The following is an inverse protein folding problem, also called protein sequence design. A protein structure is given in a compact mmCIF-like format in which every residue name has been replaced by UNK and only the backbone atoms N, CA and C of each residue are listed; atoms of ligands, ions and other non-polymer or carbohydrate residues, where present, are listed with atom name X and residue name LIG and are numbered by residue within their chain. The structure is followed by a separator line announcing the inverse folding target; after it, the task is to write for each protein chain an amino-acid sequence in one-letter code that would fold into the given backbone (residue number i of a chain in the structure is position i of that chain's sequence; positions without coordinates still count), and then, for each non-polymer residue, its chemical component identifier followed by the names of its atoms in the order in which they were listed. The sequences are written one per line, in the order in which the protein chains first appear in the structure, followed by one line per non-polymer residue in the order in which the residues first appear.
data_IF_989920947439
#
_entry.id   IF_989920947439
#
_cell.length_a   1.000
_cell.length_b   1.000
_cell.length_c   1.000
_cell.angle_alpha   90.00
_cell.angle_beta   90.00
_cell.angle_gamma   90.00
#
_symmetry.space_group_name_H-M   'P 1'
#
loop_
_entity.id
_entity.type
_entity.pdbx_description
1 polymer ?
#
# COMPACT_ATOMS: atom_id res chain seq x y z
N UNK A 1 0.95 -17.76 27.35
CA UNK A 1 0.74 -16.62 26.04
C UNK A 1 0.06 -15.73 26.46
N UNK A 2 0.49 -14.44 25.79
CA UNK A 2 -0.37 -13.44 26.28
C UNK A 2 -1.54 -13.14 25.15
N UNK A 3 -2.66 -13.13 25.79
CA UNK A 3 -3.97 -12.82 25.23
C UNK A 3 -4.14 -12.52 24.18
N UNK A 4 -3.50 -11.05 23.40
CA UNK A 4 -3.38 -10.88 21.83
C UNK A 4 -4.31 -10.25 21.32
N UNK A 5 -5.57 -9.05 22.31
CA UNK A 5 -6.63 -8.73 21.61
C UNK A 5 -6.01 -7.87 20.69
N UNK A 6 -5.51 -6.95 20.56
CA UNK A 6 -5.09 -6.02 19.66
C UNK A 6 -3.77 -6.68 18.85
N UNK A 7 -2.84 -7.32 19.63
CA UNK A 7 -2.11 -8.58 18.78
C UNK A 7 -2.10 -9.85 18.90
N UNK A 8 -2.83 -10.25 17.80
CA UNK A 8 -3.75 -9.90 16.48
C UNK A 8 -4.94 -10.29 16.19
N UNK A 9 -5.64 -10.42 17.57
CA UNK A 9 -7.16 -11.03 17.35
C UNK A 9 -7.70 -10.31 16.43
N UNK A 10 -7.09 -8.52 16.76
CA UNK A 10 -8.07 -7.33 16.09
C UNK A 10 -8.25 -7.34 14.42
N UNK A 11 -6.84 -7.47 14.15
CA UNK A 11 -7.03 -7.60 12.30
C UNK A 11 -7.37 -9.55 12.09
N UNK A 12 -7.51 -10.72 13.08
CA UNK A 12 -8.11 -11.39 12.51
C UNK A 12 -9.50 -11.04 12.62
N UNK A 13 -10.29 -10.57 13.40
CA UNK A 13 -11.95 -9.94 13.65
C UNK A 13 -12.36 -9.53 12.03
N UNK A 14 -11.32 -8.17 12.23
CA UNK A 14 -11.49 -7.44 10.45
C UNK A 14 -11.44 -8.54 9.44
N UNK A 15 -10.55 -9.41 8.92
CA UNK A 15 -10.54 -10.22 7.84
C UNK A 15 -11.54 -11.04 7.77
N UNK A 16 -11.82 -11.53 8.87
CA UNK A 16 -13.74 -12.89 9.25
C UNK A 16 -14.63 -11.75 8.85
N UNK A 17 -14.39 -10.91 9.41
CA UNK A 17 -16.06 -9.81 9.02
C UNK A 17 -15.67 -9.69 7.64
N UNK A 18 -14.99 -8.86 7.24
CA UNK A 18 -14.89 -8.33 5.79
C UNK A 18 -14.93 -9.89 4.94
N UNK A 19 -14.27 -11.01 4.99
CA UNK A 19 -14.96 -12.00 4.73
C UNK A 19 -16.26 -12.27 4.54
N UNK A 20 -17.14 -12.46 5.87
CA UNK A 20 -18.32 -12.34 5.63
C UNK A 20 -19.30 -11.87 4.91
N UNK A 21 -19.17 -9.92 4.60
CA UNK A 21 -19.55 -9.28 4.02
C UNK A 21 -19.60 -9.30 2.32
N UNK A 22 -17.89 -9.86 2.12
CA UNK A 22 -17.72 -9.98 0.26
C UNK A 22 -18.31 -11.46 -0.11
N UNK A 23 -18.81 -12.61 0.70
CA UNK A 23 -19.20 -13.61 0.50
C UNK A 23 -20.49 -13.77 -0.40
N UNK A 24 -21.15 -12.23 -0.27
CA UNK A 24 -22.49 -11.72 -1.00
C UNK A 24 -22.11 -11.23 -1.93
N UNK A 25 -20.86 -10.76 -2.27
CA UNK A 25 -20.44 -10.45 -3.47
C UNK A 25 -19.75 -10.91 -4.49
N UNK A 26 -19.26 -10.50 -5.91
CA UNK A 26 -18.86 -11.09 -6.89
C UNK A 26 -17.42 -10.17 -7.44
N UNK A 27 -16.27 -9.44 -6.61
CA UNK A 27 -15.43 -8.88 -6.97
C UNK A 27 -14.53 -9.42 -8.75
N UNK A 28 -14.37 -8.70 -9.81
CA UNK A 28 -13.23 -9.20 -10.81
C UNK A 28 -12.29 -9.76 -10.25
N UNK A 29 -11.43 -9.48 -9.10
CA UNK A 29 -10.41 -10.70 -9.20
C UNK A 29 -10.63 -10.86 -7.44
N UNK A 30 -9.87 -12.36 -7.64
CA UNK A 30 -10.11 -13.24 -6.36
C UNK A 30 -9.56 -12.40 -5.17
N UNK A 31 -9.94 -11.99 -4.14
CA UNK A 31 -9.80 -11.66 -2.69
C UNK A 31 -9.39 -12.89 -1.90
N UNK A 32 -8.16 -12.87 -1.25
CA UNK A 32 -7.60 -14.12 -0.53
C UNK A 32 -7.77 -13.27 0.85
N UNK A 33 -8.20 -14.27 1.94
CA UNK A 33 -8.17 -13.42 3.54
C UNK A 33 -7.21 -14.60 4.02
N UNK A 34 -5.95 -14.48 4.74
CA UNK A 34 -5.41 -15.61 5.02
C UNK A 34 -5.16 -14.52 6.95
N UNK A 35 -5.60 -15.95 8.17
CA UNK A 35 -4.77 -16.00 8.86
C UNK A 35 -3.50 -16.77 8.99
N UNK A 36 -2.39 -16.08 9.46
CA UNK A 36 -0.84 -16.25 9.50
C UNK A 36 -0.82 -17.44 10.22
N UNK A 37 0.35 -18.28 10.91
CA UNK A 37 0.44 -19.15 11.91
C UNK A 37 1.93 -18.86 11.63
N UNK A 38 3.09 -18.33 13.18
CA UNK A 38 4.11 -18.55 13.56
C UNK A 38 4.59 -16.72 13.03
N UNK A 39 3.80 -16.18 12.77
CA UNK A 39 4.31 -14.26 13.13
C UNK A 39 5.39 -14.35 14.05
N UNK A 40 5.05 -14.31 15.14
CA UNK A 40 6.19 -14.41 16.97
C UNK A 40 6.82 -15.38 16.57
N UNK A 41 6.85 -16.39 16.23
CA UNK A 41 8.69 -17.37 15.71
C UNK A 41 9.08 -16.94 14.34
N UNK A 42 8.94 -16.00 13.83
CA UNK A 42 9.90 -15.52 12.74
C UNK A 42 9.24 -15.42 11.62
N UNK A 43 8.14 -14.99 11.09
CA UNK A 43 6.84 -14.97 9.82
C UNK A 43 6.96 -16.15 9.16
N UNK A 44 6.61 -17.68 10.07
CA UNK A 44 6.80 -18.51 9.00
C UNK A 44 5.97 -19.17 8.40
N UNK A 45 4.76 -18.67 8.52
CA UNK A 45 3.48 -18.86 7.68
C UNK A 45 3.68 -18.08 6.32
N UNK A 46 3.44 -16.50 7.01
CA UNK A 46 3.74 -15.92 5.95
C UNK A 46 4.94 -15.94 4.73
N UNK A 47 5.99 -16.58 4.97
CA UNK A 47 7.35 -16.59 4.49
C UNK A 47 7.15 -17.99 3.54
N UNK A 48 6.24 -18.86 3.91
CA UNK A 48 5.87 -20.03 3.02
C UNK A 48 4.78 -19.74 2.07
N UNK A 49 3.80 -18.90 2.41
CA UNK A 49 2.59 -18.58 1.62
C UNK A 49 3.72 -17.46 0.10
N UNK A 50 4.41 -16.75 0.54
CA UNK A 50 4.61 -15.88 -0.20
C UNK A 50 5.88 -16.70 -0.99
N UNK A 51 6.53 -17.79 -0.66
CA UNK A 51 7.58 -19.21 -1.74
C UNK A 51 6.53 -20.02 -2.08
N UNK A 52 5.41 -20.29 -1.52
CA UNK A 52 4.39 -20.85 -2.59
C UNK A 52 3.86 -20.16 -3.55
N UNK A 53 3.72 -18.85 -3.42
CA UNK A 53 2.93 -18.28 -4.48
C UNK A 53 4.13 -17.98 -5.67
N UNK A 54 5.37 -16.81 -5.18
CA UNK A 54 6.36 -16.87 -5.90
C UNK A 54 6.46 -18.31 -6.92
N UNK A 55 6.53 -19.42 -6.25
CA UNK A 55 6.98 -20.98 -7.28
C UNK A 55 5.85 -21.14 -8.11
N UNK A 56 4.66 -20.51 -7.89
CA UNK A 56 3.31 -20.67 -8.32
C UNK A 56 3.33 -19.31 -9.38
N UNK A 57 4.24 -18.92 -10.01
CA UNK A 57 3.93 -17.58 -10.45
C UNK A 57 2.39 -16.64 -10.44
N UNK A 58 2.28 -16.52 -8.95
CA UNK A 58 0.59 -16.31 -8.40
C UNK A 58 1.15 -14.43 -9.06
N UNK A 59 -0.09 -13.68 -9.91
CA UNK A 59 -0.20 -12.45 -9.65
C UNK A 59 -0.40 -12.11 -8.54
N UNK A 60 0.24 -11.37 -7.71
CA UNK A 60 -0.83 -10.92 -6.55
C UNK A 60 -0.60 -9.33 -6.96
N UNK A 61 -1.95 -8.66 -6.65
CA UNK A 61 -1.64 -7.14 -6.69
C UNK A 61 -1.64 -6.62 -5.82
N UNK A 62 -1.48 -7.09 -4.89
CA UNK A 62 -1.42 -6.49 -2.98
C UNK A 62 -1.72 -7.16 -2.04
N UNK A 63 -0.68 -7.22 -0.94
CA UNK A 63 -0.70 -7.88 -0.11
C UNK A 63 -1.31 -6.90 1.07
N UNK A 64 -2.09 -6.60 1.81
CA UNK A 64 -2.15 -5.84 3.00
C UNK A 64 -2.43 -6.35 4.33
N UNK A 65 -1.62 -6.31 5.18
CA UNK A 65 -1.36 -6.82 6.29
C UNK A 65 -2.07 -6.27 7.39
N UNK A 66 -2.69 -6.71 8.23
CA UNK A 66 -3.67 -5.52 9.68
C UNK A 66 -2.91 -6.65 10.35
N UNK A 67 -2.48 -5.34 11.69
CA UNK A 67 -1.55 -5.85 12.49
C UNK A 67 -1.24 -4.98 13.88
N UNK A 68 -2.16 -5.04 15.06
CA UNK A 68 -2.48 -4.29 16.09
C UNK A 68 -3.75 -3.41 15.60
N UNK A 69 -4.83 -3.37 15.23
CA UNK A 69 -5.65 -2.56 14.00
C UNK A 69 -6.84 -2.60 15.40
N UNK A 70 -6.63 -2.32 16.11
CA UNK A 70 -7.58 -2.07 17.97
C UNK A 70 -7.41 -1.60 18.94
N UNK A 71 -6.88 -0.41 19.00
CA UNK A 71 -6.47 0.44 19.97
C UNK A 71 -6.04 1.57 19.36
N UNK A 72 -6.84 2.94 19.88
CA UNK A 72 -6.67 4.06 19.74
C UNK A 72 -5.80 5.01 20.49
N UNK A 73 -5.97 4.54 21.41
CA UNK A 73 -5.27 4.99 23.23
C UNK A 73 -3.92 4.71 23.44
N UNK A 74 -2.76 5.81 23.61
CA UNK A 74 -1.70 6.09 23.97
C UNK A 74 -1.67 5.71 25.36
N UNK A 75 0.16 5.04 25.85
CA UNK A 75 0.00 5.08 27.64
C UNK A 75 0.00 5.75 27.93
N UNK A 76 0.50 7.43 27.38
CA UNK A 76 0.01 8.60 27.68
C UNK A 76 -1.41 8.98 28.20
N UNK A 77 -2.44 7.83 27.39
CA UNK A 77 -3.32 8.58 27.74
C UNK A 77 -4.13 9.36 27.16
N UNK A 78 -3.19 9.94 25.31
CA UNK A 78 -3.82 10.73 24.43
C UNK A 78 -4.53 9.50 23.65
N UNK A 79 -5.29 10.28 22.49
CA UNK A 79 -6.20 9.05 21.55
C UNK A 79 -6.19 9.87 20.65
N UNK A 80 -6.50 8.83 19.63
CA UNK A 80 -6.12 9.09 18.01
C UNK A 80 -6.96 8.20 17.36
N UNK A 81 -8.68 8.03 17.21
CA UNK A 81 -9.29 7.41 16.99
C UNK A 81 -9.90 7.58 15.51
N UNK A 82 -9.03 8.23 14.62
CA UNK A 82 -9.00 8.54 13.64
C UNK A 82 -8.14 8.46 12.60
N UNK A 83 -6.87 8.09 13.08
CA UNK A 83 -5.63 7.94 11.96
C UNK A 83 -4.90 6.74 12.27
N UNK A 84 -5.07 6.08 11.16
CA UNK A 84 -4.30 4.49 10.95
C UNK A 84 -2.46 4.93 10.22
N UNK A 85 -1.72 3.96 10.71
CA UNK A 85 -0.67 3.95 10.09
C UNK A 85 -0.24 3.28 9.05
N UNK A 86 0.31 3.21 7.89
CA UNK A 86 0.48 2.21 6.91
C UNK A 86 1.82 2.15 6.33
N UNK A 87 2.58 1.04 6.41
CA UNK A 87 4.18 1.37 6.61
C UNK A 87 4.14 0.76 4.98
N UNK A 88 4.86 1.35 4.19
CA UNK A 88 5.26 1.72 3.01
C UNK A 88 6.81 1.42 2.56
N UNK A 89 7.14 0.00 2.27
CA UNK A 89 8.56 0.16 1.70
C UNK A 89 8.77 0.98 0.99
N UNK A 90 10.35 1.92 0.85
CA UNK A 90 10.67 2.55 -0.22
C UNK A 90 11.24 1.50 -1.53
N UNK A 91 12.53 1.67 -1.79
CA UNK A 91 13.28 1.20 -3.14
C UNK A 91 12.82 -0.65 -2.77
N UNK A 92 12.03 -1.20 -3.63
CA UNK A 92 12.40 -3.14 -3.60
C UNK A 92 13.34 -3.56 -3.38
N UNK A 93 13.86 -4.56 -2.67
CA UNK A 93 14.41 -5.34 -2.25
C UNK A 93 14.82 -6.73 -3.31
N UNK A 94 13.83 -6.61 -4.15
CA UNK A 94 14.73 -7.06 -5.40
C UNK A 94 15.00 -6.21 -6.54
N UNK A 95 15.10 -5.27 -6.73
CA UNK A 95 15.18 -4.77 -7.89
C UNK A 95 16.90 -4.52 -8.27
N UNK A 96 16.49 -4.56 -9.78
CA UNK A 96 18.01 -4.89 -10.41
C UNK A 96 19.01 -4.03 -10.09
N UNK A 97 20.36 -3.48 -10.18
CA UNK A 97 21.13 -2.95 -9.90
C UNK A 97 21.02 -1.70 -10.59
N UNK A 98 20.52 -1.64 -12.04
CA UNK A 98 20.29 -1.05 -13.20
C UNK A 98 19.23 -0.31 -13.31
N UNK A 99 17.99 -0.44 -12.55
CA UNK A 99 16.66 -0.31 -12.15
C UNK A 99 17.10 0.77 -11.20
N UNK A 100 17.67 0.28 -10.05
CA UNK A 100 17.68 1.08 -8.57
C UNK A 100 18.65 2.24 -9.24
N UNK A 101 19.51 2.48 -9.72
CA UNK A 101 20.74 3.52 -10.24
C UNK A 101 19.35 4.03 -11.09
N UNK A 102 19.14 4.04 -11.63
CA UNK A 102 18.13 4.62 -12.69
C UNK A 102 16.98 5.55 -11.82
N UNK A 103 16.69 4.87 -10.81
CA UNK A 103 15.50 4.99 -10.00
C UNK A 103 16.17 6.09 -9.01
N UNK A 104 17.30 6.00 -8.36
CA UNK A 104 17.90 6.95 -7.88
C UNK A 104 18.46 8.57 -8.77
N UNK A 105 18.65 8.15 -9.74
CA UNK A 105 19.03 9.22 -10.84
C UNK A 105 17.48 10.16 -11.43
N UNK A 106 16.69 9.43 -10.73
CA UNK A 106 15.29 10.53 -11.48
C UNK A 106 14.49 10.99 -10.20
N UNK A 107 15.27 10.91 -8.76
CA UNK A 107 14.48 10.91 -7.62
C UNK A 107 13.08 9.99 -6.86
N UNK A 108 13.19 8.73 -7.54
CA UNK A 108 12.35 7.89 -7.45
C UNK A 108 11.87 6.91 -6.36
N UNK A 109 12.99 7.10 -5.50
CA UNK A 109 12.91 6.68 -4.10
C UNK A 109 11.66 6.04 -3.48
N UNK A 110 11.21 7.32 -3.25
CA UNK A 110 9.70 7.37 -2.72
C UNK A 110 8.51 7.04 -3.58
N UNK A 111 8.95 6.59 -4.72
CA UNK A 111 7.48 6.27 -5.63
C UNK A 111 7.65 4.89 -5.94
N UNK A 112 8.07 4.18 -5.07
CA UNK A 112 8.16 2.35 -5.03
C UNK A 112 6.66 1.93 -5.05
N UNK A 113 6.58 0.44 -5.88
CA UNK A 113 5.16 0.07 -5.49
C UNK A 113 4.41 0.32 -4.22
N UNK A 114 5.63 -0.12 -3.20
CA UNK A 114 4.48 0.12 -1.73
C UNK A 114 4.44 1.16 -1.45
N UNK A 115 5.15 2.52 -2.03
CA UNK A 115 4.56 3.91 -1.16
C UNK A 115 3.26 4.27 -3.00
N UNK A 116 3.81 3.88 -3.95
CA UNK A 116 1.96 4.00 -4.68
C UNK A 116 0.68 3.25 -4.09
N UNK A 117 1.02 1.97 -3.91
CA UNK A 117 -0.04 1.27 -3.54
C UNK A 117 -0.51 2.41 -1.80
N UNK A 118 0.05 2.92 -0.89
CA UNK A 118 -0.01 3.69 0.12
C UNK A 118 -0.85 4.76 -0.37
N UNK A 119 -0.21 5.63 -1.64
CA UNK A 119 -1.22 6.55 -1.52
C UNK A 119 -2.25 6.31 -2.31
N UNK A 120 -2.02 5.67 -3.08
CA UNK A 120 -3.85 4.61 -3.23
C UNK A 120 -4.68 4.15 -2.26
N UNK A 121 -4.51 3.28 -1.61
CA UNK A 121 -4.74 3.63 -0.48
C UNK A 121 -5.61 4.81 0.50
N UNK A 122 -4.67 5.86 0.50
CA UNK A 122 -5.01 6.86 1.18
C UNK A 122 -6.27 7.62 0.31
N UNK A 123 -6.26 7.45 -0.97
CA UNK A 123 -7.15 8.68 -1.84
C UNK A 123 -8.25 7.66 -1.90
N UNK A 124 -8.31 6.62 -1.54
CA UNK A 124 -9.69 6.06 -1.66
C UNK A 124 -10.40 5.68 -0.39
N UNK A 125 -9.61 5.53 0.48
CA UNK A 125 -9.99 5.47 2.34
C UNK A 125 -10.03 6.61 3.31
N UNK A 126 -9.02 7.33 2.64
CA UNK A 126 -8.97 8.89 3.28
C UNK A 126 -9.91 9.53 3.19
N UNK A 127 -11.30 9.29 4.26
CA UNK A 127 -12.88 10.02 3.61
C UNK A 127 -13.46 10.17 4.90
N UNK A 128 -15.09 10.44 4.63
CA UNK A 128 -15.74 10.59 5.21
C UNK A 128 -16.60 9.37 5.40
N UNK A 129 -16.55 8.59 4.90
CA UNK A 129 -17.06 7.10 4.46
C UNK A 129 -16.50 6.11 5.54
N UNK A 130 -15.01 6.20 5.54
CA UNK A 130 -14.57 5.68 6.70
C UNK A 130 -14.11 6.15 7.68
N UNK A 131 -14.46 7.49 7.79
CA UNK A 131 -14.11 8.31 8.95
C UNK A 131 -12.66 8.17 9.55
N UNK A 132 -11.75 8.02 8.47
CA UNK A 132 -10.87 7.08 9.43
C UNK A 132 -9.41 7.72 8.55
N UNK A 133 -8.27 8.80 8.07
CA UNK A 133 -6.80 8.93 7.71
C UNK A 133 -6.31 7.80 7.62
N UNK A 134 -5.22 7.55 6.39
CA UNK A 134 -4.76 6.60 6.47
C UNK A 134 -3.16 7.54 6.36
N UNK A 135 -2.62 7.41 7.47
CA UNK A 135 -1.17 7.73 7.72
C UNK A 135 -0.05 7.15 7.08
N UNK A 136 0.40 7.45 5.87
CA UNK A 136 1.20 6.69 5.22
C UNK A 136 2.76 7.00 5.55
N UNK A 137 3.47 6.16 5.82
CA UNK A 137 4.69 5.69 6.61
C UNK A 137 5.96 5.78 5.81
N UNK A 138 6.40 6.27 5.75
CA UNK A 138 8.11 5.59 3.99
C UNK A 138 8.64 5.46 5.02
N UNK A 139 8.79 3.83 5.33
CA UNK A 139 9.36 3.14 6.42
C UNK A 139 8.64 1.71 5.92
N UNK A 140 9.35 0.43 5.57
CA UNK A 140 9.34 -0.98 6.16
C UNK A 140 8.50 -1.17 6.73
N UNK A 141 8.94 -1.17 7.74
CA UNK A 141 8.26 -0.83 9.34
C UNK A 141 8.62 -0.36 10.59
N UNK A 142 7.89 -0.34 11.91
CA UNK A 142 8.53 -0.18 13.06
C UNK A 142 10.07 -0.21 13.45
N UNK A 143 10.61 0.58 14.51
CA UNK A 143 12.24 0.05 14.93
C UNK A 143 11.80 -1.21 15.24
N UNK A 144 12.61 -2.02 15.01
CA UNK A 144 13.41 -3.39 15.80
C UNK A 144 11.97 -4.56 15.48
N UNK A 145 11.03 -4.25 15.03
CA UNK A 145 9.79 -4.76 14.83
C UNK A 145 9.71 -5.31 13.06
N UNK A 146 8.69 -6.20 12.85
CA UNK A 146 8.68 -7.14 11.59
C UNK A 146 6.56 -7.37 11.56
N UNK A 147 6.66 -7.58 9.93
CA UNK A 147 5.53 -7.81 10.47
C UNK A 147 5.21 -9.40 8.94
N UNK A 148 4.08 -9.84 8.90
CA UNK A 148 3.85 -10.88 7.46
C UNK A 148 3.79 -10.21 5.96
N UNK A 149 3.70 -8.89 5.94
CA UNK A 149 3.68 -8.38 4.87
C UNK A 149 5.60 -8.56 4.03
N UNK A 150 6.12 -8.47 4.82
CA UNK A 150 7.99 -8.62 4.91
C UNK A 150 7.98 -9.71 4.17
N UNK A 151 7.66 -11.23 4.28
CA UNK A 151 8.11 -11.74 3.08
C UNK A 151 7.78 -11.96 1.70
N UNK A 152 6.57 -11.17 2.11
CA UNK A 152 5.94 -10.75 0.23
C UNK A 152 6.73 -9.80 -0.50
N UNK A 153 7.41 -8.62 0.37
CA UNK A 153 8.46 -7.55 -0.11
C UNK A 153 9.48 -8.96 -0.53
N UNK A 154 9.40 -9.67 0.24
CA UNK A 154 11.19 -10.29 -0.17
C UNK A 154 11.38 -11.34 -1.49
N UNK A 155 10.03 -11.65 -1.46
CA UNK A 155 9.97 -12.57 -2.71
C UNK A 155 9.23 -11.66 -3.95
N UNK A 156 9.38 -10.43 -4.14
CA UNK A 156 9.11 -9.47 -4.69
C UNK A 156 7.78 -8.72 -5.08
N UNK A 157 6.55 -9.28 -4.12
CA UNK A 157 5.26 -8.57 -4.46
C UNK A 157 5.33 -7.02 -3.99
N UNK A 158 4.14 -6.66 -4.02
CA UNK A 158 3.87 -5.53 -3.49
C UNK A 158 3.31 -5.66 -2.18
N UNK A 159 3.59 -5.10 -0.97
CA UNK A 159 3.11 -5.15 0.47
C UNK A 159 3.40 -4.11 1.26
N UNK A 160 1.83 -3.97 2.21
CA UNK A 160 1.69 -2.75 3.15
C UNK A 160 1.25 -3.48 4.32
N UNK A 161 1.65 -2.59 5.81
CA UNK A 161 1.09 -3.52 6.99
C UNK A 161 0.31 -1.86 7.54
N UNK A 162 -0.51 -2.01 7.82
CA UNK A 162 -1.37 -1.31 8.89
C UNK A 162 -1.25 -1.58 10.48
N UNK A 163 -1.16 -0.28 11.04
CA UNK A 163 -0.52 -0.69 12.72
C UNK A 163 -1.20 0.68 13.30
N UNK A 164 -2.23 0.57 14.06
CA UNK A 164 -2.54 1.52 15.22
C UNK A 164 -1.52 2.76 15.57
N UNK A 165 -1.77 4.07 15.72
CA UNK A 165 -0.72 4.95 15.67
C UNK A 165 -0.28 5.31 17.11
N UNK A 166 -0.57 4.63 18.00
CA UNK A 166 -0.66 4.96 19.53
C UNK A 166 0.13 3.18 19.82
N UNK A 167 0.88 2.94 20.87
CA UNK A 167 0.97 1.61 21.33
C UNK A 167 0.97 2.46 22.99
N UNK A 168 0.81 1.21 23.56
CA UNK A 168 0.98 0.84 25.11
C UNK A 168 1.81 0.13 25.38
N UNK A 169 3.44 0.03 25.47
CA UNK A 169 4.14 -0.80 26.03
C UNK A 169 3.64 -1.94 26.80
N UNK A 170 3.39 -1.48 27.92
CA UNK A 170 2.16 -2.35 28.69
C UNK A 170 1.43 -3.03 28.81
N UNK A 171 0.56 -3.06 27.26
CA UNK A 171 0.01 -4.02 26.74
C UNK A 171 0.33 -5.29 26.13
N UNK A 172 0.99 -4.53 25.28
CA UNK A 172 2.14 -5.59 23.97
C UNK A 172 3.47 -6.29 24.63
N UNK A 173 3.19 -7.78 23.93
CA UNK A 173 4.02 -8.89 24.41
C UNK A 173 4.18 -9.31 26.04
N UNK A 174 3.31 -8.52 26.76
CA UNK A 174 3.74 -8.77 28.19
C UNK A 174 2.58 -9.82 28.92
N UNK A 175 2.91 -10.61 29.85
CA UNK A 175 1.89 -11.17 30.51
C UNK A 175 0.83 -10.96 31.32
N UNK A 176 -0.71 -11.48 31.62
CA UNK A 176 -1.29 -10.89 32.27
C UNK A 176 -1.03 -10.76 33.41
N UNK A 177 -0.80 -9.43 34.18
CA UNK A 177 -0.35 -9.36 35.86
C UNK A 177 -1.08 -8.08 36.01
N UNK A 178 -0.80 -7.52 37.68
CA UNK A 178 -1.06 -6.46 37.78
C UNK A 178 0.51 -5.93 38.53
N UNK A 179 1.01 -4.86 38.15
CA UNK A 179 2.59 -4.39 38.43
C UNK A 179 2.36 -3.24 39.33
N UNK A 180 2.37 -2.68 40.42
CA UNK A 180 2.19 -1.31 41.21
C UNK A 180 0.85 -0.72 41.13
N UNK A 181 -0.51 -1.38 40.78
CA UNK A 181 -1.76 -1.35 40.48
C UNK A 181 -2.21 -1.15 39.32
N UNK A 182 -0.86 -1.06 38.02
CA UNK A 182 -1.11 -0.85 36.29
C UNK A 182 -1.16 -2.27 35.95
N UNK A 183 -2.50 -2.32 35.17
CA UNK A 183 -2.71 -3.75 34.44
C UNK A 183 -1.88 -3.56 33.45
N UNK A 184 -1.28 -5.26 32.79
CA UNK A 184 -0.52 -5.28 31.98
C UNK A 184 -1.11 -6.34 31.63
N UNK A 185 -0.50 -6.71 29.85
CA UNK A 185 -1.14 -7.65 29.02
C UNK A 185 -2.37 -7.35 28.15
N UNK A 186 -2.23 -7.51 27.03
CA UNK A 186 -3.15 -7.76 25.70
C UNK A 186 -4.51 -8.04 25.86
N UNK A 187 -5.56 -7.49 26.77
CA UNK A 187 -6.64 -7.78 26.74
C UNK A 187 -7.59 -7.04 25.87
N UNK A 188 -9.10 -7.76 26.11
CA UNK A 188 -10.08 -7.53 25.18
C UNK A 188 -11.01 -6.02 25.72
N UNK A 189 -10.52 -5.48 26.86
CA UNK A 189 -10.60 -4.42 27.28
C UNK A 189 -10.18 -2.93 26.89
N UNK A 190 -8.79 -3.40 25.99
CA UNK A 190 -8.46 -2.26 25.66
C UNK A 190 -8.58 -2.23 24.27
N UNK A 191 -9.52 -2.69 23.47
CA UNK A 191 -10.24 -3.22 21.91
C UNK A 191 -10.77 -1.31 22.33
N UNK A 192 -10.29 -0.55 21.21
CA UNK A 192 -12.01 0.53 20.48
C UNK A 192 -11.92 -0.24 18.94
N UNK A 193 -13.12 -0.99 19.70
CA UNK A 193 -14.40 -1.64 18.43
C UNK A 193 -14.76 -0.58 17.44
N UNK A 194 -15.10 0.67 17.92
CA UNK A 194 -15.39 2.17 16.67
C UNK A 194 -14.27 2.45 16.15
N UNK A 195 -12.60 2.48 16.53
CA UNK A 195 -11.58 2.49 15.83
C UNK A 195 -10.97 1.00 14.85
N UNK A 196 -11.18 -0.50 15.52
CA UNK A 196 -11.47 -1.49 14.90
C UNK A 196 -12.38 -1.55 13.30
N UNK A 197 -13.64 -0.85 13.51
CA UNK A 197 -14.84 -0.59 12.75
C UNK A 197 -14.02 0.43 11.49
N UNK A 198 -13.28 1.23 11.86
CA UNK A 198 -13.31 2.40 10.87
C UNK A 198 -12.17 1.81 10.16
N UNK A 199 -11.09 1.00 10.46
CA UNK A 199 -9.97 0.02 10.13
C UNK A 199 -10.51 -0.90 9.10
N UNK A 200 -11.90 -1.46 9.64
CA UNK A 200 -12.02 -2.39 8.74
C UNK A 200 -13.10 -1.55 6.96
N UNK A 201 -13.33 -0.59 7.31
CA UNK A 201 -14.16 0.01 6.43
C UNK A 201 -12.87 0.28 5.67
N UNK A 202 -12.13 0.90 6.07
CA UNK A 202 -10.35 1.35 5.37
C UNK A 202 -10.11 0.48 4.46
N UNK A 203 -10.15 -1.12 5.16
CA UNK A 203 -9.57 -2.16 4.33
C UNK A 203 -10.50 -2.96 3.41
N UNK A 204 -11.75 -3.18 3.61
CA UNK A 204 -12.70 -3.03 2.22
C UNK A 204 -12.50 -1.97 1.46
N UNK A 205 -12.51 -0.76 1.60
CA UNK A 205 -12.58 -0.06 0.88
C UNK A 205 -11.54 -0.11 -0.26
N UNK A 206 -10.52 0.03 -0.05
CA UNK A 206 -9.03 -0.67 -0.58
C UNK A 206 -9.25 -2.17 -1.63
N UNK A 207 -9.54 -2.91 -0.72
CA UNK A 207 -9.37 -4.29 -1.61
C UNK A 207 -11.09 -4.81 -2.73
N UNK A 208 -12.15 -3.77 -2.33
CA UNK A 208 -13.18 -3.66 -3.29
C UNK A 208 -12.59 -2.50 -4.23
N UNK A 209 -12.10 -1.35 -4.37
CA UNK A 209 -11.48 -1.04 -5.29
C UNK A 209 -10.28 -1.53 -5.93
N UNK A 210 -9.32 -2.07 -5.50
CA UNK A 210 -8.17 -3.10 -6.41
C UNK A 210 -8.93 -4.20 -7.20
N UNK A 211 -10.02 -5.37 -6.54
CA UNK A 211 -10.45 -5.70 -6.89
C UNK A 211 -11.38 -5.72 -8.43
N UNK A 212 -12.26 -4.55 -8.42
CA UNK A 212 -12.21 -4.32 -9.42
C UNK A 212 -11.79 -2.82 -10.65
N UNK A 213 -10.61 -2.81 -10.30
CA UNK A 213 -9.54 -2.10 -11.31
C UNK A 213 -9.02 -3.10 -12.59
N UNK A 214 -8.66 -2.47 -13.26
CA UNK A 214 -7.61 -3.07 -14.00
C UNK A 214 -6.18 -3.23 -13.84
N UNK A 215 -5.45 -3.91 -13.94
CA UNK A 215 -4.13 -4.10 -13.44
C UNK A 215 -3.02 -2.55 -13.68
N UNK A 216 -2.62 -2.32 -13.27
CA UNK A 216 -1.62 -1.33 -13.33
C UNK A 216 -0.90 -1.42 -14.30
N UNK A 217 -0.77 -0.47 -15.66
CA UNK A 217 0.27 -0.31 -17.01
C UNK A 217 1.73 -1.04 -16.65
N UNK A 218 2.17 -1.54 -17.24
CA UNK A 218 3.51 -2.03 -17.62
C UNK A 218 4.55 -1.47 -18.49
N UNK A 219 5.64 -1.41 -18.17
CA UNK A 219 7.00 -0.70 -19.01
C UNK A 219 6.73 0.74 -19.08
N UNK A 220 6.31 1.37 -17.90
CA UNK A 220 5.98 2.59 -18.02
C UNK A 220 7.23 3.60 -18.03
N UNK A 221 7.26 4.50 -19.32
CA UNK A 221 8.86 5.05 -19.62
C UNK A 221 8.17 6.94 -19.84
N UNK A 222 9.36 7.27 -19.71
CA UNK A 222 9.25 9.16 -19.85
C UNK A 222 10.59 9.14 -21.15
N UNK A 223 10.40 9.58 -22.49
CA UNK A 223 11.62 10.21 -22.97
C UNK A 223 12.49 10.79 -22.51
N UNK A 224 13.79 10.98 -22.34
CA UNK A 224 14.97 11.66 -21.98
C UNK A 224 15.54 11.74 -23.40
N UNK A 225 15.56 11.66 -24.65
CA UNK A 225 16.27 12.09 -25.79
C UNK A 225 15.81 12.91 -26.69
N UNK A 226 15.10 13.92 -25.87
CA UNK A 226 14.75 15.02 -26.89
C UNK A 226 15.16 16.65 -25.51
N UNK A 227 16.19 17.03 -26.08
CA UNK A 227 16.20 18.82 -24.95
C UNK A 227 15.11 19.84 -25.28
N UNK A 228 13.94 18.93 -24.67
CA UNK A 228 12.57 19.85 -24.77
C UNK A 228 11.86 19.93 -23.46
N UNK A 229 11.43 21.05 -23.53
CA UNK A 229 9.86 21.10 -21.98
C UNK A 229 9.06 20.05 -22.17
N UNK A 230 9.00 19.07 -22.77
CA UNK A 230 7.51 18.22 -23.06
C UNK A 230 8.11 17.38 -22.22
N UNK A 231 7.46 16.62 -21.95
CA UNK A 231 6.89 14.97 -21.59
C UNK A 231 6.61 14.39 -22.25
N UNK A 232 7.14 13.15 -22.82
CA UNK A 232 6.64 12.35 -23.62
C UNK A 232 6.32 10.94 -22.92
N UNK A 233 5.30 10.25 -23.17
CA UNK A 233 5.32 8.81 -22.40
C UNK A 233 5.18 7.86 -22.78
N UNK A 234 5.10 6.15 -22.44
CA UNK A 234 4.62 5.58 -22.94
C UNK A 234 4.78 4.41 -22.24
N UNK A 235 3.56 3.62 -22.05
CA UNK A 235 3.41 1.85 -21.35
C UNK A 235 2.77 1.09 -22.09
N UNK A 236 2.57 -0.06 -21.82
CA UNK A 236 2.06 -1.52 -22.47
C UNK A 236 0.52 -1.29 -21.59
N UNK A 237 -0.06 -1.69 -22.15
CA UNK A 237 -1.76 -2.27 -21.09
C UNK A 237 -1.29 -2.91 -20.65
N UNK A 238 -2.17 -3.00 -19.23
CA UNK A 238 -1.99 -4.49 -18.18
C UNK A 238 -2.61 -5.57 -19.41
N UNK A 239 -2.55 -6.97 -18.90
CA UNK A 239 -3.17 -7.91 -19.34
C UNK A 239 -4.27 -7.95 -17.65
N UNK A 240 -5.73 -8.69 -17.91
CA UNK A 240 -6.55 -8.74 -16.98
C UNK A 240 -7.90 -8.19 -17.60
N UNK A 241 -8.31 -7.42 -16.52
CA UNK A 241 -9.81 -6.81 -16.89
C UNK A 241 -9.61 -5.41 -17.60
N UNK A 242 -10.04 -5.15 -18.85
CA UNK A 242 -10.69 -4.40 -19.95
C UNK A 242 -9.89 -2.66 -19.33
N UNK A 243 -8.94 -2.20 -19.88
CA UNK A 243 -8.89 -0.88 -19.76
C UNK A 243 -9.97 0.17 -20.69
N UNK A 244 -10.46 0.94 -19.43
CA UNK A 244 -11.48 2.03 -20.46
C UNK A 244 -10.17 3.57 -20.60
N UNK A 245 -9.47 3.90 -20.02
CA UNK A 245 -8.42 4.86 -20.53
C UNK A 245 -7.57 4.79 -19.07
N UNK A 246 -6.28 5.56 -18.93
CA UNK A 246 -5.37 5.76 -18.62
C UNK A 246 -5.49 7.45 -17.59
N UNK A 247 -4.73 7.71 -16.80
CA UNK A 247 -4.75 8.75 -16.04
C UNK A 247 -2.96 9.63 -15.96
N UNK A 248 -2.52 10.30 -16.40
CA UNK A 248 -0.90 10.45 -15.85
C UNK A 248 -1.60 11.34 -14.61
N UNK A 249 -0.69 10.81 -13.64
CA UNK A 249 -0.69 11.94 -12.10
C UNK A 249 0.40 12.44 -12.68
N UNK A 250 0.66 13.59 -11.44
CA UNK A 250 1.65 14.19 -10.49
C UNK A 250 1.32 14.73 -9.68
N UNK A 251 2.75 15.29 -9.23
CA UNK A 251 2.75 16.20 -7.74
C UNK A 251 4.40 16.67 -7.16
N UNK A 252 4.11 18.01 -7.06
CA UNK A 252 5.46 18.47 -6.40
C UNK A 252 6.56 17.58 -5.53
N UNK A 253 7.79 17.52 -5.79
CA UNK A 253 8.32 16.43 -5.02
C UNK A 253 8.44 16.73 -3.72
N UNK A 254 8.20 17.95 -2.89
CA UNK A 254 7.81 17.71 -1.44
C UNK A 254 6.19 17.11 -1.09
N UNK A 255 5.25 17.00 -2.33
CA UNK A 255 4.05 16.48 -1.75
C UNK A 255 3.53 15.41 -1.43
N UNK A 256 3.13 14.74 -0.52
CA UNK A 256 3.24 12.68 -0.18
C UNK A 256 2.19 12.09 -1.36
N UNK A 257 1.40 12.89 -1.46
CA UNK A 257 0.20 12.13 -2.13
C UNK A 257 0.22 13.07 -4.09
N UNK A 258 -0.96 12.21 -4.36
CA UNK A 258 -0.79 12.79 -5.92
C UNK A 258 -2.12 13.73 -5.78
N UNK A 259 -1.47 15.05 -5.95
CA UNK A 259 -2.29 16.10 -6.15
C UNK A 259 -3.08 17.00 -7.45
N UNK A 260 -2.75 15.77 -8.42
CA UNK A 260 -2.96 16.31 -9.79
C UNK A 260 -3.25 15.30 -11.21
N UNK A 261 -4.11 15.03 -11.64
CA UNK A 261 -4.62 14.08 -12.44
C UNK A 261 -4.99 14.68 -13.70
N UNK A 262 -4.35 13.99 -14.96
CA UNK A 262 -4.72 14.03 -16.33
C UNK A 262 -5.72 12.93 -17.02
N UNK A 263 -6.63 12.86 -17.30
CA UNK A 263 -7.18 11.92 -18.19
C UNK A 263 -6.52 12.44 -19.97
N UNK A 264 -6.36 10.74 -20.04
CA UNK A 264 -5.62 10.99 -21.42
C UNK A 264 -6.12 9.88 -22.09
N UNK A 265 -7.33 9.36 -21.85
CA UNK A 265 -7.80 8.53 -22.68
C UNK A 265 -7.45 7.13 -23.18
N UNK A 266 -8.05 6.47 -23.60
CA UNK A 266 -7.49 4.70 -24.27
C UNK A 266 -5.98 4.87 -25.10
N UNK A 267 -4.86 5.49 -24.76
CA UNK A 267 -3.94 5.45 -25.26
C UNK A 267 -2.74 4.83 -24.71
N UNK A 268 -1.69 4.96 -25.70
CA UNK A 268 -0.68 3.52 -24.99
C UNK A 268 0.78 5.07 -25.05
N UNK A 269 0.53 6.26 -25.73
CA UNK A 269 1.34 6.86 -26.05
C UNK A 269 1.04 8.20 -25.76
N UNK A 270 1.36 9.22 -25.10
CA UNK A 270 1.13 10.22 -24.79
C UNK A 270 2.14 11.56 -24.70
N UNK A 271 2.04 12.80 -25.58
CA UNK A 271 2.69 13.44 -25.22
C UNK A 271 2.09 14.65 -24.24
N UNK A 272 3.04 15.04 -23.44
CA UNK A 272 1.96 16.51 -22.42
C UNK A 272 3.06 17.33 -22.91
N UNK A 273 2.51 18.19 -23.80
CA UNK A 273 3.21 19.85 -24.63
C UNK A 273 2.65 21.35 -23.34
N UNK A 274 2.17 20.67 -22.20
CA UNK A 274 2.00 21.60 -21.54
C UNK A 274 3.71 22.35 -20.72
N UNK A 275 3.40 23.98 -21.37
CA UNK A 275 4.59 24.13 -20.80
C UNK A 275 4.96 24.78 -19.04
N UNK A 276 3.64 24.28 -18.59
CA UNK A 276 3.55 24.89 -17.25
C UNK A 276 3.96 23.36 -16.11
N UNK A 277 3.68 22.29 -17.02
CA UNK A 277 4.11 21.00 -15.72
C UNK A 277 5.45 20.43 -16.24
N UNK A 278 6.52 21.02 -15.97
CA UNK A 278 8.34 20.74 -16.17
C UNK A 278 8.44 19.48 -14.88
N UNK A 279 9.16 18.59 -16.57
CA UNK A 279 9.31 17.09 -15.33
C UNK A 279 10.62 17.13 -14.67
N UNK A 280 11.35 18.69 -14.54
CA UNK A 280 11.98 18.57 -13.25
C UNK A 280 11.61 19.16 -11.91
N UNK A 281 10.28 19.32 -11.95
CA UNK A 281 9.74 20.26 -10.65
C UNK A 281 8.85 19.29 -10.31
N UNK A 282 8.46 17.95 -11.04
CA UNK A 282 7.19 17.53 -10.60
C UNK A 282 7.66 15.96 -10.45
N UNK A 283 7.09 15.00 -9.74
CA UNK A 283 7.07 13.25 -10.58
C UNK A 283 5.66 13.43 -10.75
N UNK A 284 6.25 12.55 -11.87
CA UNK A 284 4.73 11.83 -12.40
C UNK A 284 4.43 10.07 -12.31
N UNK A 285 3.02 10.00 -12.15
CA UNK A 285 2.96 8.65 -12.23
C UNK A 285 1.39 8.01 -13.49
N UNK A 286 1.54 6.95 -14.27
CA UNK A 286 0.64 6.14 -14.89
C UNK A 286 -0.26 5.86 -14.20
N UNK A 287 -1.44 5.47 -14.39
CA UNK A 287 -2.36 4.53 -13.91
C UNK A 287 -3.59 4.74 -15.01
N UNK A 288 -3.63 2.71 -14.84
CA UNK A 288 -5.12 2.70 -15.76
C UNK A 288 -6.34 3.20 -15.18
N UNK A 289 -7.44 2.77 -15.80
CA UNK A 289 -9.18 3.39 -15.69
C UNK A 289 -9.64 2.44 -16.18
N UNK A 290 -10.67 1.23 -14.89
CA UNK A 290 -11.72 0.72 -15.98
C UNK A 290 -13.11 1.27 -15.27
N UNK A 291 -13.75 0.08 -16.16
CA UNK A 291 -15.61 0.42 -15.68
C UNK A 291 -15.61 1.10 -14.66
N UNK A 292 -16.66 2.42 -14.30
CA UNK A 292 -17.09 2.27 -13.39
C UNK A 292 -15.73 3.80 -12.68
N UNK A 293 -14.91 3.99 -13.27
CA UNK A 293 -14.12 4.59 -12.61
C UNK A 293 -13.12 3.86 -11.43
N UNK A 294 -13.04 2.42 -11.45
CA UNK A 294 -11.76 1.88 -10.82
C UNK A 294 -10.21 1.48 -11.08
N UNK A 295 -9.28 2.08 -10.47
CA UNK A 295 -8.13 2.96 -10.83
C UNK A 295 -7.30 1.50 -10.12
N UNK A 296 -5.55 1.48 -11.14
CA UNK A 296 -4.60 0.69 -10.81
C UNK A 296 -4.06 1.49 -9.44
N UNK A 297 -2.97 1.61 -8.85
CA UNK A 297 -1.98 1.95 -8.22
C UNK A 297 -1.45 2.43 -9.37
N UNK A 298 -0.66 4.03 -9.33
CA UNK A 298 -0.01 4.43 -10.34
C UNK A 298 1.76 4.02 -10.24
N UNK A 299 2.05 3.91 -11.46
CA UNK A 299 3.33 3.72 -11.49
C UNK A 299 4.17 4.28 -12.24
N UNK A 300 5.46 4.70 -11.61
CA UNK A 300 6.76 5.54 -11.74
C UNK A 300 7.08 5.13 -13.58
N UNK A 301 7.21 6.25 -13.92
CA UNK A 301 7.82 6.53 -15.21
C UNK A 301 9.49 6.36 -15.28
N UNK A 302 10.22 4.88 -15.95
CA UNK A 302 11.41 5.11 -16.27
C UNK A 302 11.80 5.68 -17.55
N UNK A 303 13.03 6.39 -17.49
CA UNK A 303 13.89 7.04 -18.86
C UNK A 303 13.92 6.06 -19.59
N UNK A 304 13.24 6.55 -20.77
CA UNK A 304 13.71 5.31 -22.07
C UNK A 304 13.94 6.29 -23.35
N UNK A 305 14.80 6.00 -24.03
CA UNK A 305 15.58 6.34 -25.18
C UNK A 305 17.48 6.77 -24.64
N UNK A 306 17.81 6.16 -25.43
CA UNK A 306 19.60 7.27 -24.98
C UNK A 306 19.63 8.39 -25.31
N UNK A 307 19.55 9.08 -24.35
CA UNK A 307 20.37 10.20 -24.79
C UNK A 307 21.66 10.91 -24.80
N UNK A 308 22.92 9.73 -24.68
CA UNK A 308 24.33 9.80 -24.85
C UNK A 308 24.67 8.60 -24.38
N UNK A 309 25.76 8.46 -25.11
CA UNK A 309 26.24 7.53 -24.64
C UNK A 309 26.26 5.95 -24.44
N UNK A 310 25.42 5.23 -24.93
CA UNK A 310 24.93 3.50 -24.69
C UNK A 310 26.09 3.56 -26.35
#
# INVERSE_FOLDING_TARGET
MPPGAVDDASGVAVSLELARIFAHYKPKSTIVFTAFAGEEQGLLGAQNLAQTYKNASVNLAAMINLDMVGNSKAEDGTTDPHNIRLFCQGTPLTENATTMTSRLSIGGDNDSPARNLGRFIYEVASNVWTEMTVRVIYRLDRYSRGGDHRPFLEAGYTGVRFVQPNEDYTQQHQNVTVRNGKQYGDLTQWLDFEYNTRAAKVVATTMWSLANAPASPTNVGINTTMSDNFSQFKWDAPKGLPVEGYEILYRETIEPHWTNVIDVGNVTWYNLTSATIHKDNVIFGVRSVGKGGYKSPAVLPFPFGCARNC
#
